data_IF_287351517399
#
_entry.id   IF_287351517399
#
_cell.length_a   1.000
_cell.length_b   1.000
_cell.length_c   1.000
_cell.angle_alpha   90.00
_cell.angle_beta   90.00
_cell.angle_gamma   90.00
#
_symmetry.space_group_name_H-M   'P 1'
#
loop_
_entity.id
_entity.type
_entity.pdbx_description
1 polymer ?
#
# COMPACT_ATOMS: atom_id res chain seq x y z
N UNK A 1 -4.34 -20.78 -10.59
CA UNK A 1 -4.04 -20.84 -11.49
C UNK A 1 -3.20 -19.07 -12.06
N UNK A 2 -3.01 -17.91 -10.69
CA UNK A 2 -2.32 -16.91 -10.72
C UNK A 2 -0.93 -17.45 -10.83
N UNK A 3 0.12 -18.35 -10.10
CA UNK A 3 1.07 -18.95 -10.23
C UNK A 3 1.62 -19.05 -12.20
N UNK A 4 0.62 -19.53 -12.69
CA UNK A 4 0.65 -19.65 -14.06
C UNK A 4 0.77 -18.21 -14.39
N UNK A 5 0.36 -17.34 -14.65
CA UNK A 5 0.34 -16.23 -15.10
C UNK A 5 1.64 -15.28 -14.75
N UNK A 6 2.05 -15.44 -13.53
CA UNK A 6 3.27 -14.67 -12.74
C UNK A 6 4.43 -14.87 -13.33
N UNK A 7 4.43 -16.90 -13.88
CA UNK A 7 5.21 -17.51 -14.22
C UNK A 7 5.63 -17.26 -15.84
N UNK A 8 4.76 -16.98 -16.68
CA UNK A 8 4.23 -16.92 -18.04
C UNK A 8 5.00 -15.38 -18.70
N UNK A 9 5.00 -14.42 -17.43
CA UNK A 9 4.94 -12.93 -17.72
C UNK A 9 6.70 -12.74 -17.75
N UNK A 10 7.55 -13.32 -16.48
CA UNK A 10 8.67 -13.73 -16.34
C UNK A 10 9.51 -14.48 -17.32
N UNK A 11 9.32 -15.63 -17.72
CA UNK A 11 9.58 -16.29 -19.05
C UNK A 11 10.10 -15.61 -20.11
N UNK A 12 9.50 -14.51 -20.77
CA UNK A 12 9.70 -13.76 -21.62
C UNK A 12 11.64 -12.66 -20.98
N UNK A 13 11.29 -13.05 -20.62
CA UNK A 13 12.65 -11.46 -19.59
C UNK A 13 14.07 -12.52 -19.15
N UNK A 14 13.88 -13.98 -19.77
CA UNK A 14 14.96 -14.69 -19.03
C UNK A 14 15.66 -14.50 -17.48
N UNK A 15 15.20 -13.99 -16.56
CA UNK A 15 15.12 -13.27 -15.32
C UNK A 15 14.84 -14.42 -15.13
N UNK A 16 15.16 -15.76 -14.20
CA UNK A 16 14.68 -16.09 -13.19
C UNK A 16 15.22 -15.49 -11.76
N UNK A 17 14.74 -14.36 -11.50
CA UNK A 17 14.69 -13.83 -10.16
C UNK A 17 13.80 -14.46 -8.87
N UNK A 18 14.37 -15.30 -8.35
CA UNK A 18 13.45 -15.71 -7.10
C UNK A 18 12.95 -14.57 -6.33
N UNK A 19 11.30 -14.30 -6.79
CA UNK A 19 10.72 -13.26 -6.04
C UNK A 19 10.34 -13.91 -4.51
N UNK A 20 11.07 -13.25 -3.12
CA UNK A 20 11.25 -13.78 -2.24
C UNK A 20 10.22 -12.58 -1.48
N UNK A 21 9.59 -12.93 -0.92
CA UNK A 21 8.75 -11.61 0.09
C UNK A 21 9.35 -11.53 1.35
N UNK A 22 9.58 -10.30 1.15
CA UNK A 22 10.19 -9.43 2.29
C UNK A 22 9.47 -8.63 3.21
N UNK A 23 9.85 -8.96 4.58
CA UNK A 23 9.22 -8.42 5.44
C UNK A 23 9.80 -7.07 6.21
N UNK A 24 9.42 -5.82 5.23
CA UNK A 24 10.02 -4.72 5.42
C UNK A 24 9.37 -3.52 7.12
N UNK A 25 10.19 -3.15 7.52
CA UNK A 25 9.43 -2.03 8.41
C UNK A 25 9.78 -0.60 7.83
N UNK A 26 8.42 0.26 8.38
CA UNK A 26 8.72 1.62 7.98
C UNK A 26 8.66 2.39 9.02
N UNK A 27 9.00 2.08 10.41
CA UNK A 27 8.64 2.55 11.78
C UNK A 27 9.60 4.19 11.59
N UNK A 28 8.90 5.31 11.77
CA UNK A 28 9.18 6.32 11.85
C UNK A 28 10.64 6.39 13.09
N UNK A 29 11.74 6.93 12.83
CA UNK A 29 12.64 7.86 13.30
C UNK A 29 11.97 8.74 14.52
N UNK A 30 12.20 8.72 15.44
CA UNK A 30 11.93 9.82 16.33
C UNK A 30 10.57 10.01 16.43
N UNK A 31 9.99 8.55 17.50
CA UNK A 31 8.68 8.80 18.41
C UNK A 31 7.59 9.36 17.23
N UNK A 32 7.83 9.38 16.17
CA UNK A 32 6.20 10.17 15.01
C UNK A 32 5.39 8.80 15.50
N UNK A 33 4.40 9.36 14.72
CA UNK A 33 3.04 8.64 14.58
C UNK A 33 2.55 7.58 13.60
N UNK A 34 3.53 8.27 12.74
CA UNK A 34 3.56 8.04 11.30
C UNK A 34 4.95 8.40 9.99
N UNK A 35 4.93 7.62 9.19
CA UNK A 35 6.14 8.09 8.02
C UNK A 35 4.92 8.82 6.92
N UNK A 36 5.43 9.98 6.18
CA UNK A 36 5.34 10.57 4.87
C UNK A 36 6.45 10.78 3.74
N UNK A 37 6.05 9.92 3.21
CA UNK A 37 7.28 10.40 2.15
C UNK A 37 6.92 10.13 0.47
N UNK A 38 7.45 10.99 -0.31
CA UNK A 38 7.25 11.62 -1.64
C UNK A 38 8.72 11.16 -2.31
N UNK A 39 7.84 9.87 -3.53
CA UNK A 39 8.80 9.20 -3.81
C UNK A 39 8.40 10.11 -5.68
N UNK A 40 10.00 9.94 -6.18
CA UNK A 40 10.17 10.17 -7.72
C UNK A 40 10.69 9.22 -8.34
N UNK A 41 11.24 8.08 -8.03
CA UNK A 41 11.66 7.33 -8.67
C UNK A 41 10.82 5.76 -7.97
N UNK A 42 10.40 4.93 -8.64
CA UNK A 42 10.11 3.82 -8.93
C UNK A 42 10.50 2.55 -8.27
N UNK A 43 11.89 2.49 -7.72
CA UNK A 43 12.74 1.95 -7.31
C UNK A 43 12.13 1.57 -5.68
N UNK A 44 11.51 2.57 -5.17
CA UNK A 44 11.41 1.91 -3.83
C UNK A 44 9.94 1.20 -3.81
N UNK A 45 9.25 0.79 -4.58
CA UNK A 45 8.34 0.19 -4.61
C UNK A 45 8.49 -1.01 -5.81
N UNK A 46 9.23 -1.47 -5.76
CA UNK A 46 9.27 -2.89 -7.13
C UNK A 46 10.13 -4.06 -6.17
N UNK A 47 9.45 -4.16 -5.02
CA UNK A 47 9.96 -5.17 -3.98
C UNK A 47 8.91 -5.64 -3.58
N UNK A 48 8.64 -7.63 -3.52
CA UNK A 48 7.71 -7.85 -2.96
C UNK A 48 7.68 -8.09 -1.75
N UNK A 49 6.45 -7.56 -1.13
CA UNK A 49 7.45 -7.35 0.88
C UNK A 49 5.40 -7.29 1.24
N UNK A 50 5.74 -7.17 2.72
CA UNK A 50 4.78 -7.30 3.50
C UNK A 50 5.47 -6.18 4.47
N UNK A 51 4.80 -5.68 5.23
CA UNK A 51 4.83 -4.94 6.33
C UNK A 51 3.67 -4.82 7.75
N UNK A 52 3.72 -4.43 8.98
CA UNK A 52 2.85 -3.92 9.45
C UNK A 52 2.33 -2.77 9.58
N UNK A 53 2.71 -1.57 9.41
CA UNK A 53 2.32 -0.99 8.95
C UNK A 53 0.94 -0.73 8.04
N UNK A 54 -0.06 -0.10 7.98
CA UNK A 54 -0.78 0.21 6.59
C UNK A 54 -0.24 1.24 6.07
N UNK A 55 -0.32 0.86 4.63
CA UNK A 55 -0.11 1.64 3.44
C UNK A 55 -1.32 2.46 2.91
N UNK A 56 -0.96 4.13 2.87
CA UNK A 56 -2.11 5.01 2.07
C UNK A 56 -1.09 5.78 0.90
N UNK A 57 -1.86 5.16 -0.24
CA UNK A 57 -0.57 5.75 -1.14
C UNK A 57 -1.62 6.51 -2.24
N UNK A 58 -1.24 7.44 -2.76
CA UNK A 58 -1.58 8.59 -3.86
C UNK A 58 -0.83 8.18 -4.99
N UNK A 59 -0.89 7.90 -6.01
CA UNK A 59 -0.28 8.02 -7.65
C UNK A 59 -0.78 9.04 -8.20
N UNK A 60 0.22 10.26 -8.32
CA UNK A 60 -0.43 11.43 -8.80
C UNK A 60 0.45 11.66 -10.37
N UNK A 61 1.35 10.32 -10.49
CA UNK A 61 2.52 10.81 -11.54
C UNK A 61 2.61 9.04 -11.73
N UNK A 62 2.07 8.24 -12.42
CA UNK A 62 2.47 7.05 -13.04
C UNK A 62 1.33 5.91 -13.10
N UNK A 63 2.13 4.88 -13.71
CA UNK A 63 1.17 3.76 -14.71
C UNK A 63 2.40 2.65 -14.17
N UNK A 64 1.12 1.10 -14.12
CA UNK A 64 1.49 0.16 -13.38
C UNK A 64 0.49 -0.73 -13.67
N UNK A 65 1.42 -1.74 -13.24
CA UNK A 65 0.42 -2.98 -12.38
C UNK A 65 0.85 -3.30 -10.83
N UNK A 66 -0.25 -3.43 -10.13
CA UNK A 66 -0.08 -3.52 -8.63
C UNK A 66 -0.40 -5.01 -8.56
N UNK A 67 0.48 -5.81 -7.77
CA UNK A 67 -0.02 -7.17 -7.44
C UNK A 67 -0.06 -6.76 -5.84
N UNK A 68 -1.53 -7.25 -5.35
CA UNK A 68 -1.33 -7.42 -3.83
C UNK A 68 -2.54 -8.43 -3.34
N UNK A 69 -2.45 -9.65 -2.89
CA UNK A 69 -2.69 -10.36 -2.58
C UNK A 69 -2.83 -11.75 -3.36
N UNK A 70 -4.00 -11.91 -3.72
CA UNK A 70 -4.49 -12.44 -4.79
C UNK A 70 -5.04 -11.89 -5.89
N UNK A 71 -5.02 -10.73 -6.06
CA UNK A 71 -5.25 -9.85 -7.28
C UNK A 71 -4.17 -8.69 -7.90
N UNK A 72 -4.34 -9.02 -9.21
CA UNK A 72 -3.49 -8.33 -9.97
C UNK A 72 -4.04 -7.02 -10.45
N UNK A 73 -3.96 -5.73 -10.52
CA UNK A 73 -4.90 -4.58 -11.14
C UNK A 73 -3.58 -3.84 -11.75
N UNK A 74 -4.37 -3.31 -12.68
CA UNK A 74 -3.84 -1.74 -13.34
C UNK A 74 -3.91 -0.30 -12.61
N UNK A 75 -2.48 0.41 -12.19
CA UNK A 75 -2.90 1.41 -11.45
C UNK A 75 -2.12 2.10 -12.56
N UNK A 76 -2.92 3.60 -12.25
CA UNK A 76 -2.53 4.82 -13.32
C UNK A 76 -2.68 6.35 -12.04
N UNK A 77 -2.08 7.18 -12.87
CA UNK A 77 -2.39 8.55 -12.40
C UNK A 77 -3.86 8.74 -11.68
N UNK A 78 -3.76 9.48 -10.44
CA UNK A 78 -4.67 9.66 -9.73
C UNK A 78 -5.27 8.63 -8.80
N UNK A 79 -4.99 7.19 -8.73
CA UNK A 79 -5.13 6.42 -7.87
C UNK A 79 -5.10 5.98 -6.85
N UNK A 80 -5.89 6.57 -5.65
CA UNK A 80 -6.00 6.21 -4.65
C UNK A 80 -5.53 5.13 -3.57
N UNK A 81 -5.03 4.53 -2.96
CA UNK A 81 -5.33 3.10 -2.14
C UNK A 81 -4.88 2.99 -0.52
N UNK A 82 -5.40 2.40 -0.23
CA UNK A 82 -5.22 1.98 1.23
C UNK A 82 -4.67 0.41 1.77
N UNK A 83 -3.69 -0.02 2.06
CA UNK A 83 -3.50 -1.42 1.60
C UNK A 83 -2.87 -2.18 3.15
N UNK A 84 -4.21 -2.36 3.85
CA UNK A 84 -4.12 -2.59 5.63
C UNK A 84 -2.74 -4.14 5.98
N UNK A 85 -1.97 -4.01 7.30
CA UNK A 85 -1.62 -4.25 7.68
C UNK A 85 -1.14 -6.19 7.16
N UNK A 86 0.19 -6.11 6.70
CA UNK A 86 0.51 -8.17 6.69
C UNK A 86 0.07 -8.18 4.81
N UNK A 87 -0.60 -7.31 3.99
CA UNK A 87 -0.88 -7.67 2.86
C UNK A 87 0.55 -7.93 1.92
N UNK A 88 0.62 -8.63 1.12
CA UNK A 88 2.19 -8.86 0.38
C UNK A 88 1.41 -8.10 -0.66
N UNK A 89 2.30 -7.18 -1.23
CA UNK A 89 2.38 -6.10 -2.11
C UNK A 89 3.48 -5.79 -3.09
N UNK A 90 3.53 -5.28 -4.15
CA UNK A 90 4.48 -5.36 -5.28
C UNK A 90 3.76 -4.54 -6.45
N UNK A 91 4.37 -3.27 -6.61
CA UNK A 91 4.24 -2.04 -7.78
C UNK A 91 5.47 -2.44 -8.77
N UNK A 92 4.75 -2.79 -9.88
CA UNK A 92 5.29 -2.74 -11.36
C UNK A 92 5.19 -1.73 -12.12
N UNK A 93 6.03 -1.01 -12.54
CA UNK A 93 6.10 0.62 -13.28
C UNK A 93 6.18 0.00 -14.76
N UNK A 94 5.14 0.68 -15.51
CA UNK A 94 5.61 0.33 -17.28
C UNK A 94 7.11 0.87 -17.42
N UNK A 95 7.45 0.60 -18.42
CA UNK A 95 9.27 0.56 -19.06
C UNK A 95 9.45 1.91 -18.72
N UNK A 96 8.18 2.76 -19.77
CA UNK A 96 8.81 4.75 -19.44
C UNK A 96 9.30 5.04 -18.47
N UNK A 97 8.83 4.32 -16.84
CA UNK A 97 10.03 5.07 -16.05
C UNK A 97 11.07 3.95 -14.75
N UNK A 98 11.52 3.34 -16.24
CA UNK A 98 12.08 2.06 -15.26
C UNK A 98 13.42 2.13 -16.38
N UNK A 99 12.71 2.29 -17.83
CA UNK A 99 14.29 1.63 -18.59
C UNK A 99 14.71 2.71 -19.67
N UNK A 100 15.96 3.17 -19.76
CA UNK A 100 16.41 3.99 -20.40
C UNK A 100 17.31 4.89 -19.87
N UNK A 101 18.04 5.75 -20.88
CA UNK A 101 18.98 6.85 -20.05
C UNK A 101 18.36 7.89 -18.89
N UNK A 102 17.04 8.25 -19.42
CA UNK A 102 16.38 8.93 -18.76
C UNK A 102 15.12 8.91 -18.26
N UNK A 103 14.57 7.96 -17.91
CA UNK A 103 13.09 7.58 -17.45
C UNK A 103 12.09 8.68 -16.53
N UNK A 104 11.14 8.04 -17.45
CA UNK A 104 9.78 9.08 -16.69
C UNK A 104 10.14 9.43 -15.01
N UNK A 105 9.98 10.80 -14.59
CA UNK A 105 9.59 10.44 -13.11
C UNK A 105 8.17 10.10 -12.32
N UNK A 106 8.02 9.25 -11.41
CA UNK A 106 6.85 9.15 -10.80
C UNK A 106 6.75 10.37 -9.66
N UNK A 107 5.25 10.71 -9.47
CA UNK A 107 4.62 11.17 -8.23
C UNK A 107 4.04 10.26 -7.28
N UNK A 108 4.47 10.16 -6.37
CA UNK A 108 3.62 9.21 -5.04
C UNK A 108 3.91 9.52 -3.94
N UNK A 109 2.78 9.97 -3.52
CA UNK A 109 2.73 10.29 -1.93
C UNK A 109 2.71 8.91 -0.92
N UNK A 110 3.28 8.24 0.02
CA UNK A 110 3.17 6.95 0.55
C UNK A 110 3.19 7.53 1.86
N UNK A 111 1.85 7.32 2.70
CA UNK A 111 1.97 7.33 4.37
C UNK A 111 2.23 5.77 4.79
N UNK A 112 2.93 5.15 5.56
CA UNK A 112 2.94 4.16 6.87
C UNK A 112 2.54 4.92 8.07
N UNK A 113 1.85 4.13 8.58
CA UNK A 113 1.21 4.23 10.35
C UNK A 113 1.30 3.05 10.62
N UNK A 114 1.31 2.29 11.86
CA UNK A 114 1.05 1.26 12.47
C UNK A 114 -0.73 1.20 12.96
N UNK A 115 -0.91 0.07 12.80
CA UNK A 115 -2.82 0.21 13.26
C UNK A 115 -2.61 0.84 14.96
N UNK A 116 -1.98 0.82 15.72
CA UNK A 116 -1.91 1.40 16.86
C UNK A 116 -0.80 2.93 17.32
N UNK A 117 -0.67 3.70 16.26
CA UNK A 117 -0.33 4.87 16.16
C UNK A 117 -0.75 6.01 16.65
N UNK A 118 -1.95 5.96 17.62
CA UNK A 118 -2.45 6.69 18.51
C UNK A 118 -2.73 5.60 19.97
N UNK A 119 -2.05 4.98 20.70
CA UNK A 119 -1.75 4.53 21.16
C UNK A 119 -3.23 3.50 21.90
N UNK A 120 -2.69 2.85 22.67
CA UNK A 120 -3.93 1.63 22.92
C UNK A 120 -5.11 2.51 23.92
N UNK A 121 -4.67 3.33 24.38
CA UNK A 121 -6.05 4.42 25.13
C UNK A 121 -7.15 5.22 24.42
N UNK A 122 -6.17 6.25 23.43
CA UNK A 122 -7.01 6.22 22.22
C UNK A 122 -7.84 5.57 21.61
N UNK A 123 -7.41 4.53 21.24
CA UNK A 123 -8.16 3.00 20.24
C UNK A 123 -9.54 2.68 20.92
N UNK A 124 -9.29 2.64 22.67
CA UNK A 124 -10.91 1.93 23.29
C UNK A 124 -11.24 3.53 23.75
N UNK A 125 -11.14 4.60 23.50
CA UNK A 125 -12.93 5.59 23.20
C UNK A 125 -13.29 4.78 21.93
N UNK A 126 -14.71 5.73 22.46
CA UNK A 126 -15.81 5.11 21.61
C UNK A 126 -15.46 6.08 20.42
N UNK A 127 -15.46 7.39 20.11
CA UNK A 127 -15.20 8.23 19.14
C UNK A 127 -14.29 7.94 18.23
N UNK A 128 -12.88 6.65 18.53
CA UNK A 128 -11.67 5.75 17.83
C UNK A 128 -12.31 4.85 16.90
N UNK A 129 -13.91 4.24 17.22
CA UNK A 129 -14.06 2.94 16.89
C UNK A 129 -14.02 2.56 15.36
N UNK A 130 -14.51 3.68 14.77
CA UNK A 130 -14.27 3.92 13.46
C UNK A 130 -12.99 3.53 12.77
N UNK A 131 -12.30 3.34 13.49
CA UNK A 131 -10.45 2.92 13.10
C UNK A 131 -10.51 1.34 12.80
N UNK A 132 -10.66 0.49 14.00
CA UNK A 132 -11.13 -0.64 14.06
C UNK A 132 -11.79 -1.15 12.64
N UNK A 133 -13.21 -0.75 12.04
CA UNK A 133 -13.68 -0.63 11.25
C UNK A 133 -13.13 -0.80 9.86
N UNK A 134 -12.60 0.42 10.11
CA UNK A 134 -11.52 0.80 8.73
C UNK A 134 -10.24 -0.20 8.39
N UNK A 135 -9.59 -0.57 9.74
CA UNK A 135 -8.69 -1.59 9.89
C UNK A 135 -8.98 -3.01 9.26
N UNK A 136 -10.20 -3.58 9.81
CA UNK A 136 -11.05 -4.53 9.35
C UNK A 136 -11.44 -4.08 7.20
N UNK A 137 -11.33 -3.67 7.18
CA UNK A 137 -12.34 -3.16 5.28
C UNK A 137 -11.01 -3.05 4.69
N UNK A 138 -9.58 -2.55 5.33
CA UNK A 138 -8.37 -2.04 4.52
C UNK A 138 -7.57 -3.64 4.59
N UNK A 139 -7.65 -4.65 5.20
CA UNK A 139 -7.44 -5.96 4.92
C UNK A 139 -8.00 -6.80 3.83
N UNK A 140 -8.88 -6.28 3.19
CA UNK A 140 -8.77 -6.18 1.75
C UNK A 140 -8.15 -5.62 0.33
N UNK A 141 -7.65 -4.24 0.68
CA UNK A 141 -7.21 -3.21 0.03
C UNK A 141 -8.18 -2.33 -0.30
N UNK A 142 -8.00 -1.14 -0.42
CA UNK A 142 -9.06 0.12 -0.60
C UNK A 142 -8.78 0.66 -1.68
N UNK A 143 -9.22 0.82 -2.80
CA UNK A 143 -9.14 1.63 -3.71
C UNK A 143 -10.01 3.06 -3.91
N UNK A 144 -10.13 4.07 -4.01
CA UNK A 144 -10.79 4.86 -3.82
C UNK A 144 -10.71 5.97 -5.42
N UNK A 145 -11.75 6.75 -5.16
CA UNK A 145 -11.90 7.67 -6.85
C UNK A 145 -10.81 8.61 -6.76
N UNK A 146 -10.16 8.55 -7.62
CA UNK A 146 -8.27 9.43 -7.69
C UNK A 146 -9.03 10.95 -7.74
N UNK A 147 -10.35 11.47 -8.23
CA UNK A 147 -10.99 12.28 -8.14
C UNK A 147 -11.82 13.42 -6.87
N UNK A 148 -11.57 12.20 -5.65
CA UNK A 148 -12.38 12.75 -4.71
C UNK A 148 -11.57 14.06 -4.03
N UNK A 149 -12.17 15.10 -4.04
CA UNK A 149 -11.56 16.39 -3.28
C UNK A 149 -11.16 16.10 -2.27
N UNK A 150 -11.34 15.29 -1.35
CA UNK A 150 -11.19 15.60 0.46
C UNK A 150 -9.49 14.93 0.19
N UNK A 151 -9.63 13.21 -0.11
CA UNK A 151 -8.32 12.80 -0.84
C UNK A 151 -7.16 13.60 -1.24
N UNK A 152 -7.93 14.21 -2.77
CA UNK A 152 -6.50 15.34 -2.79
C UNK A 152 -6.16 16.31 -2.58
N UNK A 153 -7.00 16.98 -1.55
CA UNK A 153 -6.70 18.18 -0.48
C UNK A 153 -5.61 17.47 0.71
N UNK A 154 -6.09 16.31 1.16
CA UNK A 154 -5.06 15.60 1.94
C UNK A 154 -3.71 15.11 1.82
N UNK A 155 -3.74 14.65 0.37
CA UNK A 155 -2.53 14.23 0.07
C UNK A 155 -1.77 15.69 -0.59
N UNK A 156 -2.01 16.63 -1.09
CA UNK A 156 -1.42 17.97 -1.57
C UNK A 156 -1.00 18.74 -0.13
N UNK A 157 -1.41 18.39 0.96
CA UNK A 157 -1.24 18.93 2.30
C UNK A 157 -0.47 18.40 3.31
N UNK A 158 -0.57 16.72 3.61
CA UNK A 158 0.09 16.21 4.88
C UNK A 158 1.25 16.19 5.01
N UNK A 159 2.11 16.55 3.48
CA UNK A 159 3.72 16.12 3.15
C UNK A 159 4.30 17.69 4.00
N UNK A 160 3.46 18.55 3.67
CA UNK A 160 4.00 20.02 4.31
C UNK A 160 3.11 20.35 5.85
N UNK A 161 2.62 19.48 6.20
CA UNK A 161 1.65 19.94 7.53
C UNK A 161 2.88 19.20 8.39
N UNK A 162 2.69 19.78 9.93
CA UNK A 162 3.95 19.44 11.16
C UNK A 162 2.97 19.34 12.06
N UNK A 163 3.58 18.73 12.63
CA UNK A 163 3.34 18.70 14.63
C UNK A 163 1.90 17.91 14.30
N UNK A 164 1.12 18.57 15.59
CA UNK A 164 -0.82 17.93 15.74
C UNK A 164 -1.56 17.90 14.45
N UNK A 165 -1.45 19.15 13.62
CA UNK A 165 -2.03 19.16 12.58
C UNK A 165 -2.34 17.98 11.26
N UNK A 166 -0.44 17.62 11.51
CA UNK A 166 -0.38 16.55 10.72
C UNK A 166 -1.04 15.42 10.98
N UNK A 167 -1.32 14.93 12.37
CA UNK A 167 -1.69 13.76 13.51
C UNK A 167 -3.19 13.80 13.21
N UNK A 168 -4.19 15.18 13.37
CA UNK A 168 -5.01 15.59 13.42
C UNK A 168 -5.51 14.99 12.10
N UNK A 169 -5.24 15.93 10.76
CA UNK A 169 -5.41 15.64 9.38
C UNK A 169 -5.13 13.64 8.95
N UNK A 170 -4.40 13.21 9.33
CA UNK A 170 -4.31 11.72 9.21
C UNK A 170 -5.77 11.05 9.92
N UNK A 171 -6.33 11.01 10.97
CA UNK A 171 -7.49 11.12 11.73
C UNK A 171 -8.77 11.22 11.04
N UNK A 172 -8.26 12.19 10.61
CA UNK A 172 -9.71 12.54 9.76
C UNK A 172 -9.94 12.39 8.53
N UNK A 173 -9.05 12.21 7.89
CA UNK A 173 -9.45 11.47 6.46
C UNK A 173 -9.35 9.76 6.63
N UNK A 174 -9.01 9.38 7.54
CA UNK A 174 -9.30 8.05 7.59
C UNK A 174 -10.73 7.61 8.76
N UNK A 175 -11.33 8.82 9.05
CA UNK A 175 -12.58 8.81 9.91
C UNK A 175 -13.42 8.99 8.34
N UNK A 176 -13.10 10.03 7.09
CA UNK A 176 -13.43 10.15 6.25
C UNK A 176 -13.44 9.00 5.40
N UNK A 177 -12.35 8.13 4.55
CA UNK A 177 -12.63 6.93 3.89
C UNK A 177 -13.68 5.73 4.86
N UNK A 178 -13.27 5.35 6.15
CA UNK A 178 -14.24 4.94 6.58
C UNK A 178 -15.33 4.70 6.34
N UNK A 179 -16.06 6.03 5.83
CA UNK A 179 -17.42 6.05 5.36
C UNK A 179 -18.08 5.94 4.01
N UNK A 180 -16.30 6.05 3.14
CA UNK A 180 -16.95 5.48 1.67
C UNK A 180 -17.41 4.39 1.37
N UNK A 181 -18.80 4.31 0.77
CA UNK A 181 -19.39 3.04 0.25
C UNK A 181 -18.99 2.56 -1.04
N UNK A 182 -17.81 3.30 -1.63
CA UNK A 182 -17.62 3.00 -3.06
C UNK A 182 -16.28 3.01 -3.36
N UNK A 183 -15.88 2.50 -2.03
CA UNK A 183 -14.23 1.90 -2.07
C UNK A 183 -14.26 0.55 -2.88
N UNK A 184 -13.78 0.26 -3.55
CA UNK A 184 -13.17 -1.05 -4.44
C UNK A 184 -12.48 -1.78 -3.34
N UNK A 185 -12.78 -2.89 -3.23
CA UNK A 185 -11.77 -3.97 -2.85
C UNK A 185 -11.23 -4.59 -3.88
N UNK A 186 -10.08 -4.64 -3.58
CA UNK A 186 -9.02 -5.55 -4.66
C UNK A 186 -8.98 -6.84 -3.96
N UNK A 187 -8.77 -7.11 -2.81
CA UNK A 187 -8.36 -8.53 -2.53
C UNK A 187 -10.12 -9.23 -2.35
N UNK A 188 -9.50 -10.52 -2.77
CA UNK A 188 -11.05 -11.49 -2.99
C UNK A 188 -11.57 -11.57 -1.63
N UNK A 189 -12.59 -11.91 -1.24
CA UNK A 189 -13.67 -12.17 0.10
C UNK A 189 -12.99 -13.17 0.56
N UNK A 190 -12.30 -14.62 -0.12
CA UNK A 190 -11.90 -15.66 1.03
C UNK A 190 -10.40 -15.38 1.07
N UNK A 191 -9.75 -14.26 0.33
CA UNK A 191 -8.02 -14.37 0.52
C UNK A 191 -7.67 -14.48 2.04
N UNK A 192 -7.23 -15.19 3.13
CA UNK A 192 -6.87 -15.06 4.23
C UNK A 192 -5.24 -14.82 3.80
N UNK A 193 -5.18 -13.54 4.89
CA UNK A 193 -3.59 -13.15 5.39
C UNK A 193 -3.22 -14.39 6.00
N UNK A 194 -1.79 -14.65 5.37
CA UNK A 194 -1.18 -15.65 5.91
C UNK A 194 -0.81 -15.14 7.38
N UNK A 195 -0.91 -14.79 8.41
CA UNK A 195 -0.25 -14.69 9.78
C UNK A 195 0.73 -15.90 10.09
N UNK A 196 1.21 -16.38 9.60
CA UNK A 196 2.45 -17.74 10.19
C UNK A 196 3.66 -17.28 9.54
N UNK A 197 4.50 -16.69 9.76
CA UNK A 197 6.14 -16.60 9.61
C UNK A 197 6.28 -17.79 8.28
N UNK A 198 5.89 -19.32 9.05
CA UNK A 198 6.21 -20.51 8.10
C UNK A 198 4.86 -20.39 6.46
N UNK A 199 4.25 -19.95 6.64
CA UNK A 199 3.25 -19.52 5.45
C UNK A 199 3.82 -18.84 4.58
N UNK A 200 4.53 -18.36 4.74
CA UNK A 200 5.62 -16.85 3.81
C UNK A 200 6.72 -18.08 3.16
N UNK A 201 7.33 -18.49 4.00
CA UNK A 201 8.54 -19.91 3.60
C UNK A 201 7.93 -20.66 2.65
N UNK A 202 6.52 -21.10 3.09
CA UNK A 202 5.57 -22.14 1.88
C UNK A 202 5.57 -21.75 0.69
N UNK A 203 5.25 -20.28 1.04
CA UNK A 203 4.95 -19.37 -0.70
C UNK A 203 6.14 -19.06 -1.51
N UNK A 204 7.32 -18.53 -0.92
CA UNK A 204 8.09 -18.45 -1.43
C UNK A 204 9.18 -19.51 -1.79
N UNK A 205 8.96 -21.16 -1.48
CA UNK A 205 9.18 -22.51 -2.09
C UNK A 205 8.51 -22.73 -3.31
N UNK A 206 7.57 -22.10 -3.39
CA UNK A 206 6.01 -22.82 -4.14
C UNK A 206 6.52 -21.68 -5.66
N UNK A 207 7.38 -20.31 -5.17
CA UNK A 207 7.75 -19.68 -6.30
C UNK A 207 8.93 -19.96 -6.71
N UNK A 208 9.98 -20.55 -6.31
CA UNK A 208 11.23 -21.11 -6.54
C UNK A 208 11.32 -22.26 -7.62
N UNK A 209 9.69 -22.63 -8.25
CA UNK A 209 9.34 -23.45 -8.90
C UNK A 209 9.03 -23.24 -10.43
#
# INVERSE_FOLDING_TARGET
NITILIAVFFIQLNIFVTMQIQRLSHTPADEAAFVVRQDRSPQNHNTWHYHDELEFIKIRKGTGSLFIGDCIRKFQDGDIILIGSAIPHYWLFDDDYVVGPNPAQVDITVLHFLPTFCSAGFLALREASFLKALYQKALKGLCFEGNDPLLNTFFSTIAKSTALRRLTSLIEVLAYVQQQAQAIMLVSPNYAILNQIGDYDRMNRIMDF
#
